data_IF_245497235035
#
_entry.id   IF_245497235035
#
_cell.length_a   1.000
_cell.length_b   1.000
_cell.length_c   1.000
_cell.angle_alpha   90.00
_cell.angle_beta   90.00
_cell.angle_gamma   90.00
#
_symmetry.space_group_name_H-M   'P 1'
#
loop_
_entity.id
_entity.type
_entity.pdbx_description
1 polymer ?
#
# COMPACT_ATOMS: atom_id res chain seq x y z
N UNK A 1 -64.14 28.06 9.71
CA UNK A 1 -63.86 27.10 8.62
C UNK A 1 -62.74 26.73 9.35
N UNK A 2 -62.02 26.03 10.38
CA UNK A 2 -60.71 25.46 10.63
C UNK A 2 -60.87 24.26 11.76
N UNK A 3 -61.50 23.02 10.91
CA UNK A 3 -61.21 22.09 11.40
C UNK A 3 -60.62 20.89 10.67
N UNK A 4 -60.10 20.78 9.71
CA UNK A 4 -59.46 19.57 8.97
C UNK A 4 -58.34 19.50 8.63
N UNK A 5 -57.51 20.88 9.27
CA UNK A 5 -55.98 20.46 9.47
C UNK A 5 -55.18 19.21 10.38
N UNK A 6 -56.11 19.31 11.65
CA UNK A 6 -55.13 18.02 11.78
C UNK A 6 -55.48 16.66 12.01
N UNK A 7 -56.39 15.75 11.18
CA UNK A 7 -56.73 14.85 10.64
C UNK A 7 -55.25 14.67 10.16
N UNK A 8 -55.12 15.21 8.91
CA UNK A 8 -53.94 14.47 8.14
C UNK A 8 -52.68 14.49 8.36
N UNK A 9 -52.12 15.21 9.93
CA UNK A 9 -50.67 15.48 9.69
C UNK A 9 -50.61 14.54 11.16
N UNK A 10 -51.18 13.80 11.73
CA UNK A 10 -51.50 12.63 12.71
C UNK A 10 -51.16 11.08 11.36
N UNK A 11 -52.20 11.36 10.65
CA UNK A 11 -52.13 10.30 9.76
C UNK A 11 -50.72 10.12 8.83
N UNK A 12 -49.92 10.95 8.97
CA UNK A 12 -48.41 11.35 7.90
C UNK A 12 -47.21 11.27 9.01
N UNK A 13 -47.93 11.91 9.96
CA UNK A 13 -46.92 11.20 11.27
C UNK A 13 -46.56 9.85 11.67
N UNK A 14 -47.57 9.17 12.22
CA UNK A 14 -47.90 7.74 12.02
C UNK A 14 -47.26 6.58 11.10
N UNK A 15 -46.76 7.10 9.75
CA UNK A 15 -46.00 6.58 9.20
C UNK A 15 -44.64 6.91 8.99
N UNK A 16 -44.09 7.63 9.77
CA UNK A 16 -42.85 7.57 10.13
C UNK A 16 -41.92 6.74 11.21
N UNK A 17 -43.16 6.01 11.92
CA UNK A 17 -42.39 5.15 13.11
C UNK A 17 -42.13 3.67 12.93
N UNK A 18 -42.29 3.39 11.58
CA UNK A 18 -41.84 2.04 10.77
C UNK A 18 -40.97 1.73 9.73
N UNK A 19 -39.82 2.94 10.13
CA UNK A 19 -38.86 2.61 9.44
C UNK A 19 -37.48 2.82 10.36
N UNK A 20 -37.50 2.53 11.55
CA UNK A 20 -36.20 2.18 12.16
C UNK A 20 -36.07 -0.01 11.67
N UNK A 21 -35.90 -0.16 10.65
CA UNK A 21 -35.32 -1.12 10.27
C UNK A 21 -34.36 -1.61 11.43
N UNK A 22 -34.15 -2.62 11.85
CA UNK A 22 -33.40 -3.65 12.86
C UNK A 22 -32.13 -3.53 11.92
N UNK A 23 -31.25 -2.58 11.00
CA UNK A 23 -30.12 -2.70 10.49
C UNK A 23 -29.14 -3.34 11.45
N UNK A 24 -28.98 -4.87 11.59
CA UNK A 24 -28.04 -5.02 12.35
C UNK A 24 -27.07 -5.63 10.73
N UNK A 25 -26.96 -4.47 10.11
CA UNK A 25 -26.01 -4.82 8.57
C UNK A 25 -24.40 -4.88 9.64
N UNK A 26 -24.17 -5.81 9.83
CA UNK A 26 -22.47 -5.03 10.28
C UNK A 26 -21.48 -5.46 9.21
N UNK A 27 -20.71 -4.53 9.18
CA UNK A 27 -19.73 -3.98 8.05
C UNK A 27 -18.93 -5.34 8.17
N UNK A 28 -18.61 -6.43 7.18
CA UNK A 28 -17.31 -7.58 7.65
C UNK A 28 -16.22 -6.86 8.35
N UNK A 29 -15.10 -7.39 9.00
CA UNK A 29 -14.52 -6.99 9.53
C UNK A 29 -12.81 -7.40 8.72
N UNK A 30 -13.12 -6.93 6.88
CA UNK A 30 -12.34 -7.09 5.88
C UNK A 30 -11.30 -6.17 6.16
N UNK A 31 -9.79 -6.08 6.30
CA UNK A 31 -8.87 -5.25 6.18
C UNK A 31 -8.20 -5.16 4.45
N UNK A 32 -7.68 -3.77 4.41
CA UNK A 32 -6.56 -4.10 3.43
C UNK A 32 -5.86 -3.58 3.83
N UNK A 33 -4.27 -4.40 3.54
CA UNK A 33 -3.12 -4.06 4.14
C UNK A 33 -2.02 -4.55 3.29
N UNK A 34 -1.06 -4.36 3.21
CA UNK A 34 0.35 -4.88 2.54
C UNK A 34 1.01 -5.74 3.09
N UNK A 35 1.41 -6.77 2.38
CA UNK A 35 2.10 -7.81 2.84
C UNK A 35 2.40 -8.66 2.01
N UNK A 36 3.55 -9.23 2.66
CA UNK A 36 3.98 -10.48 1.80
C UNK A 36 3.65 -11.94 2.08
N UNK A 37 3.17 -12.11 0.39
CA UNK A 37 2.65 -13.52 0.76
C UNK A 37 3.68 -14.84 0.43
N UNK A 38 3.56 -15.59 0.70
CA UNK A 38 4.49 -16.55 0.71
C UNK A 38 3.77 -18.07 -0.12
N UNK A 39 4.53 -18.71 -1.46
CA UNK A 39 3.37 -19.85 -1.81
C UNK A 39 4.58 -21.43 -1.38
N UNK A 40 3.98 -22.23 -1.65
CA UNK A 40 4.53 -23.70 -1.31
C UNK A 40 4.97 -23.89 -2.87
N UNK A 41 5.30 -25.12 -2.83
CA UNK A 41 5.99 -26.23 -3.51
C UNK A 41 5.54 -26.42 -4.95
N UNK A 42 3.84 -25.81 -4.58
CA UNK A 42 3.11 -26.01 -5.67
C UNK A 42 2.31 -24.78 -6.42
N UNK A 43 3.08 -24.02 -6.06
CA UNK A 43 2.89 -22.22 -6.29
C UNK A 43 1.53 -21.57 -5.70
N UNK A 44 1.22 -22.11 -4.54
CA UNK A 44 -0.62 -21.77 -3.89
C UNK A 44 0.31 -20.94 -3.21
N UNK A 45 -0.10 -19.89 -2.73
CA UNK A 45 -0.23 -19.21 -1.59
C UNK A 45 -0.47 -19.75 -0.51
N UNK A 46 0.51 -20.23 0.51
CA UNK A 46 0.34 -20.99 1.97
C UNK A 46 0.38 -19.78 3.74
N UNK A 47 0.76 -18.76 3.06
CA UNK A 47 1.21 -17.81 4.37
C UNK A 47 1.55 -16.83 4.21
N UNK A 48 1.31 -15.36 5.01
CA UNK A 48 1.66 -13.71 4.75
C UNK A 48 2.18 -13.53 6.22
N UNK A 49 3.13 -12.68 5.91
CA UNK A 49 3.60 -11.73 6.92
C UNK A 49 3.68 -10.18 6.57
N UNK A 50 2.62 -9.97 7.53
CA UNK A 50 2.15 -8.49 8.11
C UNK A 50 3.49 -7.36 8.46
N UNK A 51 2.93 -6.24 7.92
CA UNK A 51 4.36 -4.91 8.01
C UNK A 51 4.35 -4.72 9.37
N UNK A 52 3.64 -5.65 10.31
CA UNK A 52 4.06 -5.30 11.74
C UNK A 52 4.96 -6.95 12.21
N UNK A 53 4.99 -8.19 11.30
CA UNK A 53 5.86 -8.72 11.94
C UNK A 53 5.17 -9.80 12.22
N UNK A 54 4.05 -9.87 12.11
CA UNK A 54 2.84 -11.19 12.10
C UNK A 54 2.53 -12.15 10.80
N UNK A 55 2.68 -13.44 10.95
CA UNK A 55 3.01 -14.43 9.89
C UNK A 55 1.46 -15.56 10.74
N UNK A 56 0.52 -15.39 9.55
CA UNK A 56 -0.34 -16.07 8.79
C UNK A 56 -0.64 -17.00 8.12
N UNK A 57 -1.36 -18.33 8.12
CA UNK A 57 -1.69 -19.33 7.40
C UNK A 57 -2.52 -18.93 6.79
N UNK A 58 -2.49 -19.14 5.00
CA UNK A 58 -4.05 -18.91 4.21
C UNK A 58 -4.92 -19.93 4.34
N UNK A 59 -6.07 -19.53 5.00
CA UNK A 59 -7.08 -20.69 5.21
C UNK A 59 -7.78 -20.97 3.87
N UNK A 60 -8.13 -20.04 3.19
CA UNK A 60 -8.67 -19.50 2.24
C UNK A 60 -8.22 -18.54 1.19
N UNK A 61 -8.02 -18.89 -0.08
CA UNK A 61 -7.81 -17.67 -0.66
C UNK A 61 -8.54 -17.75 -2.21
N UNK A 62 -9.16 -16.84 -2.06
CA UNK A 62 -10.26 -16.25 -3.38
C UNK A 62 -10.04 -15.95 -4.47
N UNK A 63 -8.29 -15.38 -4.34
CA UNK A 63 -7.64 -14.70 -5.17
C UNK A 63 -7.56 -15.39 -6.67
N UNK A 64 -6.82 -16.63 -6.37
CA UNK A 64 -6.50 -17.34 -7.33
C UNK A 64 -5.25 -17.29 -8.33
N UNK A 65 -4.69 -16.69 -7.22
CA UNK A 65 -3.27 -15.85 -7.78
C UNK A 65 -1.85 -17.53 -7.49
N UNK A 66 -1.64 -17.52 -8.62
CA UNK A 66 -0.42 -18.80 -8.79
C UNK A 66 1.26 -17.79 -8.96
N UNK A 67 2.76 -18.43 -8.25
CA UNK A 67 3.71 -17.77 -8.36
C UNK A 67 4.43 -19.05 -8.55
N UNK A 68 5.92 -18.20 -8.92
CA UNK A 68 6.85 -19.58 -8.59
C UNK A 68 6.70 -20.76 -7.34
N UNK A 69 7.10 -21.28 -7.63
CA UNK A 69 7.35 -22.65 -6.37
C UNK A 69 8.37 -21.62 -4.88
N UNK A 70 8.04 -22.12 -4.08
CA UNK A 70 8.71 -21.52 -2.65
C UNK A 70 9.21 -20.23 -3.05
N UNK A 71 8.32 -19.24 -3.46
CA UNK A 71 8.51 -17.86 -3.63
C UNK A 71 7.97 -17.20 -2.62
N UNK A 72 8.47 -15.56 -2.73
CA UNK A 72 7.56 -14.38 -2.49
C UNK A 72 6.73 -13.41 -2.86
N UNK A 73 6.03 -13.13 -2.50
CA UNK A 73 5.47 -11.54 -3.55
C UNK A 73 4.95 -11.00 -2.82
N UNK A 74 5.30 -9.28 -3.17
CA UNK A 74 4.83 -8.46 -2.17
C UNK A 74 2.91 -7.85 -2.95
N UNK A 75 2.54 -8.13 -1.81
CA UNK A 75 0.91 -7.96 -2.27
C UNK A 75 0.25 -6.78 -1.21
N UNK A 76 -1.34 -6.50 -2.18
CA UNK A 76 -1.80 -5.14 -0.87
C UNK A 76 -3.06 -6.77 -1.12
N UNK A 77 -3.90 -7.19 0.36
CA UNK A 77 -4.88 -7.65 -0.16
C UNK A 77 -6.30 -7.49 0.52
N UNK A 78 -7.10 -7.44 0.43
CA UNK A 78 -8.36 -7.49 1.03
C UNK A 78 -8.37 -8.64 2.03
N UNK A 79 -8.45 -8.90 3.19
CA UNK A 79 -8.71 -10.48 3.80
C UNK A 79 -9.38 -9.94 5.07
N UNK A 80 -9.48 -11.08 5.72
CA UNK A 80 -10.27 -10.99 7.49
C UNK A 80 -9.52 -12.23 7.58
N UNK A 81 -9.05 -12.01 9.19
CA UNK A 81 -8.91 -12.61 10.23
C UNK A 81 -9.63 -13.79 10.61
N UNK A 82 -9.45 -15.22 10.82
CA UNK A 82 -10.12 -16.34 10.93
C UNK A 82 -9.95 -16.28 12.61
N UNK A 83 -10.93 -16.63 13.51
CA UNK A 83 -10.46 -16.58 14.81
C UNK A 83 -11.16 -18.05 15.56
N UNK A 84 -10.31 -19.30 16.02
CA UNK A 84 -10.16 -20.09 16.56
C UNK A 84 -11.23 -20.32 17.75
N UNK A 85 -11.44 -21.18 18.55
CA UNK A 85 -13.08 -21.08 18.95
C UNK A 85 -12.25 -20.77 21.08
N UNK A 86 -11.04 -20.67 20.87
CA UNK A 86 -10.06 -19.91 22.23
C UNK A 86 -9.93 -18.47 21.82
N UNK A 87 -10.50 -18.03 20.77
CA UNK A 87 -10.45 -16.38 20.90
C UNK A 87 -9.02 -16.05 19.92
N UNK A 88 -8.47 -17.03 19.44
CA UNK A 88 -6.13 -16.74 18.84
C UNK A 88 -7.00 -16.95 17.40
N UNK A 89 -5.91 -15.89 16.48
CA UNK A 89 -6.21 -16.11 15.59
C UNK A 89 -5.66 -16.94 14.80
N UNK A 90 -6.49 -18.00 14.20
CA UNK A 90 -5.56 -19.18 13.47
C UNK A 90 -5.13 -19.24 12.32
N UNK A 91 -5.54 -17.71 11.41
CA UNK A 91 -5.23 -17.34 9.90
C UNK A 91 -5.90 -16.47 9.66
N UNK A 92 -5.87 -16.74 8.08
CA UNK A 92 -6.58 -15.17 7.63
C UNK A 92 -7.05 -15.86 5.88
N UNK A 93 -8.36 -15.08 5.75
CA UNK A 93 -9.14 -15.64 4.50
C UNK A 93 -8.76 -14.40 3.74
N UNK A 94 -8.26 -14.30 2.56
CA UNK A 94 -7.83 -13.43 1.29
C UNK A 94 -9.18 -13.57 0.40
N UNK A 95 -9.63 -12.47 0.19
CA UNK A 95 -11.06 -12.26 -0.67
C UNK A 95 -10.55 -11.87 -2.11
N UNK A 96 -9.37 -10.88 -1.74
CA UNK A 96 -8.79 -9.66 -3.06
C UNK A 96 -7.18 -9.82 -2.98
N UNK A 97 -6.55 -9.60 -4.02
CA UNK A 97 -5.29 -9.31 -3.62
C UNK A 97 -5.16 -8.26 -4.99
N UNK A 98 -3.72 -7.89 -5.07
CA UNK A 98 -2.73 -7.13 -6.41
C UNK A 98 -1.69 -7.06 -5.79
N UNK A 99 -0.64 -7.86 -6.42
CA UNK A 99 0.38 -7.90 -6.65
C UNK A 99 1.19 -5.86 -6.77
N UNK A 100 2.10 -5.36 -5.48
CA UNK A 100 2.77 -4.63 -5.64
C UNK A 100 3.92 -4.15 -6.60
N UNK A 101 4.40 -3.15 -7.29
CA UNK A 101 5.64 -3.00 -7.97
C UNK A 101 6.33 -2.56 -6.67
N UNK A 102 7.13 -3.88 -6.87
CA UNK A 102 8.36 -4.34 -5.59
C UNK A 102 9.57 -4.49 -6.36
N UNK A 103 10.50 -4.17 -7.43
CA UNK A 103 11.74 -4.15 -8.02
C UNK A 103 12.67 -4.12 -6.61
N UNK A 104 14.11 -4.53 -6.47
CA UNK A 104 15.30 -3.53 -6.16
C UNK A 104 15.65 -2.54 -6.72
N UNK A 105 15.63 -1.89 -5.98
CA UNK A 105 16.54 -0.02 -6.33
C UNK A 105 17.50 -0.58 -6.95
N UNK A 106 17.91 0.60 -8.07
CA UNK A 106 18.76 0.33 -9.36
C UNK A 106 19.98 1.46 -9.46
N UNK A 107 20.94 1.73 -9.51
CA UNK A 107 21.63 2.96 -9.95
C UNK A 107 20.99 3.34 -10.86
N UNK A 108 21.44 4.78 -10.95
CA UNK A 108 21.06 5.49 -12.37
C UNK A 108 21.60 4.71 -13.91
N UNK A 109 22.94 4.54 -13.88
CA UNK A 109 23.37 4.12 -14.69
C UNK A 109 22.99 2.85 -15.53
N UNK A 110 21.66 1.93 -14.73
CA UNK A 110 21.45 0.35 -15.48
C UNK A 110 20.09 1.13 -15.97
N UNK A 111 19.54 2.20 -16.21
CA UNK A 111 18.25 2.75 -17.03
C UNK A 111 19.07 3.03 -18.13
N UNK A 112 18.79 2.03 -19.29
CA UNK A 112 18.31 2.36 -20.91
C UNK A 112 17.67 3.96 -21.04
N UNK A 113 18.09 4.46 -21.46
CA UNK A 113 17.69 5.65 -21.90
C UNK A 113 17.23 7.02 -21.22
N UNK A 114 18.73 6.74 -20.13
CA UNK A 114 18.02 7.43 -18.88
C UNK A 114 17.04 7.81 -17.63
N UNK A 115 17.14 7.90 -16.55
CA UNK A 115 15.93 7.90 -15.52
C UNK A 115 14.77 8.81 -16.08
N UNK A 116 13.42 8.37 -15.90
CA UNK A 116 12.04 9.12 -16.42
C UNK A 116 11.66 9.37 -15.13
N UNK A 117 10.88 10.54 -15.14
CA UNK A 117 10.21 11.49 -13.85
C UNK A 117 9.11 11.68 -14.01
N UNK A 118 7.87 11.11 -14.60
CA UNK A 118 6.62 11.60 -15.17
C UNK A 118 6.02 12.11 -13.66
N UNK A 119 5.07 12.92 -13.68
CA UNK A 119 4.70 13.79 -12.24
C UNK A 119 4.22 12.79 -11.95
N UNK A 120 3.83 12.93 -10.40
CA UNK A 120 2.88 11.82 -9.90
C UNK A 120 2.54 12.41 -8.63
N UNK A 121 1.76 11.91 -6.98
CA UNK A 121 1.68 12.61 -5.89
C UNK A 121 1.43 11.07 -4.93
N UNK A 122 2.23 11.56 -3.68
CA UNK A 122 1.98 10.43 -2.67
C UNK A 122 0.51 10.64 -2.19
N UNK A 123 -0.05 9.70 -1.80
CA UNK A 123 -1.31 9.42 -1.18
C UNK A 123 -0.99 8.70 0.43
N UNK A 124 -0.23 7.74 0.11
CA UNK A 124 0.32 7.44 1.73
C UNK A 124 1.67 7.11 1.61
N UNK A 125 2.46 6.84 2.58
CA UNK A 125 4.12 6.50 2.55
C UNK A 125 3.73 6.36 4.00
N UNK A 126 4.86 4.96 4.02
CA UNK A 126 5.44 4.51 5.63
C UNK A 126 6.21 3.22 5.25
N UNK A 127 6.67 3.20 5.96
CA UNK A 127 8.28 2.23 6.43
C UNK A 127 7.37 0.64 7.49
N UNK A 128 7.23 -0.46 6.68
CA UNK A 128 6.70 -1.59 7.16
C UNK A 128 7.79 -3.33 6.92
N UNK A 129 7.70 -3.37 8.00
CA UNK A 129 8.64 -4.63 7.87
C UNK A 129 10.10 -4.26 7.32
N UNK A 130 10.58 -4.80 6.22
CA UNK A 130 11.80 -4.42 5.39
C UNK A 130 11.38 -3.57 3.62
N UNK A 131 10.27 -3.07 4.44
CA UNK A 131 9.86 -2.10 3.09
C UNK A 131 9.48 -0.65 3.25
N UNK A 132 9.86 0.06 1.87
CA UNK A 132 8.94 1.20 2.16
C UNK A 132 7.94 1.03 1.25
N UNK A 133 6.75 1.19 2.25
CA UNK A 133 4.75 1.61 1.14
C UNK A 133 5.00 2.80 0.30
N UNK A 134 4.16 2.60 -0.85
CA UNK A 134 4.22 4.08 -1.36
C UNK A 134 2.95 3.48 -1.94
N UNK A 135 1.65 4.40 -1.25
CA UNK A 135 0.69 4.22 -2.60
C UNK A 135 0.44 5.79 -3.14
N UNK A 136 0.66 5.87 -4.13
CA UNK A 136 1.29 6.81 -5.76
C UNK A 136 -0.17 7.12 -6.34
N UNK A 137 -0.93 8.22 -6.21
CA UNK A 137 -1.97 8.92 -7.48
C UNK A 137 -1.22 9.12 -9.18
N UNK A 138 -1.61 8.82 -10.38
CA UNK A 138 -1.41 9.35 -11.27
C UNK A 138 -2.31 9.17 -12.05
N UNK A 139 -2.35 9.86 -13.28
CA UNK A 139 -3.16 10.85 -13.71
C UNK A 139 -2.91 10.29 -15.07
N UNK A 140 -1.77 9.97 -15.99
CA UNK A 140 -1.67 9.93 -17.28
C UNK A 140 -2.05 9.15 -17.97
N UNK A 141 -2.83 8.63 -18.96
CA UNK A 141 -2.73 7.49 -19.91
C UNK A 141 -2.08 6.28 -19.97
N UNK A 142 -2.26 5.17 -20.48
CA UNK A 142 -1.46 4.16 -20.85
C UNK A 142 -0.90 3.98 -20.14
N UNK A 143 0.97 2.83 -20.30
CA UNK A 143 1.26 2.04 -19.64
C UNK A 143 1.84 2.66 -18.76
N UNK A 144 1.88 2.18 -17.33
CA UNK A 144 3.37 3.12 -16.54
C UNK A 144 4.20 1.98 -16.12
N UNK A 145 5.17 2.43 -16.36
CA UNK A 145 6.18 1.95 -16.00
C UNK A 145 7.07 2.67 -14.85
N UNK A 146 6.68 1.95 -13.25
CA UNK A 146 7.67 2.09 -12.36
C UNK A 146 8.87 1.43 -11.75
N UNK A 147 10.03 1.96 -11.20
CA UNK A 147 10.90 1.48 -10.59
C UNK A 147 11.75 2.62 -9.17
N UNK A 148 12.45 1.87 -8.66
CA UNK A 148 13.48 3.07 -7.95
C UNK A 148 14.68 3.21 -8.19
N UNK A 149 15.08 4.33 -8.33
CA UNK A 149 16.28 4.91 -8.84
C UNK A 149 17.59 4.99 -7.34
N UNK A 150 18.22 4.47 -7.20
CA UNK A 150 19.46 4.06 -6.20
C UNK A 150 20.44 5.73 -6.03
N UNK A 151 20.11 6.97 -5.33
CA UNK A 151 20.74 7.77 -5.94
C UNK A 151 22.45 8.16 -5.10
N UNK A 152 22.01 7.02 -3.70
CA UNK A 152 23.10 6.93 -3.02
C UNK A 152 22.53 6.52 -1.90
N UNK A 153 23.47 5.79 -1.21
CA UNK A 153 23.82 5.22 0.24
C UNK A 153 25.05 5.80 1.14
N UNK A 154 24.85 5.52 2.47
CA UNK A 154 25.51 6.41 3.14
C UNK A 154 25.03 6.12 4.36
N UNK A 155 26.17 5.38 5.36
CA UNK A 155 26.37 4.72 7.15
C UNK A 155 26.57 6.10 7.43
N UNK A 156 25.48 6.91 8.51
CA UNK A 156 25.58 7.88 9.23
C UNK A 156 26.21 6.86 10.87
N UNK A 157 27.57 7.50 11.04
CA UNK A 157 28.48 6.89 11.91
C UNK A 157 27.81 7.24 13.24
N UNK A 158 26.97 8.20 13.56
CA UNK A 158 26.60 8.92 15.02
C UNK A 158 25.58 7.53 15.34
N UNK A 159 24.68 7.63 14.18
CA UNK A 159 23.46 6.35 14.71
C UNK A 159 23.56 5.11 14.35
N UNK A 160 24.45 4.57 13.28
CA UNK A 160 24.87 3.28 13.05
C UNK A 160 23.74 3.17 11.66
N UNK A 161 22.99 4.05 11.15
CA UNK A 161 21.82 3.48 10.13
C UNK A 161 22.22 4.31 8.84
N UNK A 162 21.46 3.38 8.14
CA UNK A 162 21.98 4.00 6.58
C UNK A 162 21.33 5.11 6.02
N UNK A 163 21.73 5.25 5.30
CA UNK A 163 20.97 6.83 4.93
C UNK A 163 21.03 6.78 3.65
N UNK A 164 19.18 6.28 3.21
CA UNK A 164 19.41 6.05 1.58
C UNK A 164 18.48 6.76 0.67
N UNK A 165 18.69 7.60 -0.23
CA UNK A 165 18.70 8.04 -1.22
C UNK A 165 17.99 7.91 -2.66
N UNK A 166 16.63 7.74 -2.70
CA UNK A 166 15.93 7.10 -3.55
C UNK A 166 15.06 8.11 -4.65
N UNK A 167 14.55 7.83 -6.11
CA UNK A 167 13.99 9.05 -6.86
C UNK A 167 13.31 7.57 -7.49
N UNK A 168 11.62 7.83 -7.47
CA UNK A 168 10.83 7.59 -8.38
C UNK A 168 11.03 7.64 -9.78
N UNK A 169 11.54 6.25 -10.39
CA UNK A 169 11.54 5.96 -11.85
C UNK A 169 9.83 6.04 -12.51
N UNK A 170 9.37 6.74 -13.39
CA UNK A 170 8.32 6.65 -13.60
C UNK A 170 8.11 7.47 -15.10
N UNK A 171 7.97 6.37 -15.95
CA UNK A 171 7.80 6.42 -17.20
C UNK A 171 5.91 6.01 -18.01
N UNK A 172 5.92 7.23 -18.97
CA UNK A 172 4.24 6.41 -19.33
C UNK A 172 4.19 6.76 -20.51
N UNK A 173 3.61 5.78 -21.55
CA UNK A 173 3.71 5.60 -23.01
C UNK A 173 2.87 7.12 -23.31
N UNK A 174 2.06 8.01 -22.13
CA UNK A 174 1.13 8.69 -22.66
C UNK A 174 1.09 10.35 -21.78
N UNK A 175 1.02 11.05 -22.65
CA UNK A 175 0.96 12.14 -22.20
C UNK A 175 -0.24 13.01 -21.75
N UNK A 176 -1.33 12.35 -21.95
CA UNK A 176 -2.68 12.76 -22.00
C UNK A 176 -2.74 12.66 -20.46
N UNK A 177 -3.48 13.34 -20.15
CA UNK A 177 -3.88 13.38 -18.42
C UNK A 177 -5.35 13.12 -18.06
N UNK A 178 -5.89 12.29 -17.50
CA UNK A 178 -7.53 12.06 -17.79
C UNK A 178 -7.91 12.22 -15.60
N UNK A 179 -8.37 10.71 -15.40
CA UNK A 179 -9.40 10.18 -13.48
C UNK A 179 -7.55 9.88 -12.92
N UNK A 180 -7.70 10.16 -11.78
CA UNK A 180 -6.54 9.81 -10.79
C UNK A 180 -6.97 7.86 -10.52
N UNK A 181 -5.57 7.49 -10.96
CA UNK A 181 -5.28 6.49 -10.57
C UNK A 181 -4.32 6.04 -9.59
N UNK A 182 -4.78 4.85 -8.66
CA UNK A 182 -4.00 4.11 -7.51
C UNK A 182 -2.92 3.09 -8.12
N UNK A 183 -1.41 3.67 -7.74
CA UNK A 183 -0.72 2.84 -8.14
C UNK A 183 -0.06 1.96 -6.81
N UNK A 184 0.47 0.82 -6.51
CA UNK A 184 1.07 0.19 -4.91
C UNK A 184 2.00 0.16 -5.41
N UNK A 185 3.14 0.29 -4.48
CA UNK A 185 4.79 0.27 -4.51
C UNK A 185 5.27 0.24 -3.47
N UNK A 186 6.29 -0.79 -3.43
CA UNK A 186 6.30 -1.10 -2.50
C UNK A 186 8.47 -1.41 -2.57
N UNK A 187 9.22 -0.89 -1.92
CA UNK A 187 10.35 -0.48 -1.94
C UNK A 187 11.29 -1.61 -1.02
N UNK A 188 12.09 -2.71 -1.42
CA UNK A 188 12.50 -3.56 -0.49
C UNK A 188 13.97 -3.13 0.07
N UNK A 189 13.90 -2.84 1.46
CA UNK A 189 14.42 -2.23 2.04
C UNK A 189 15.90 -3.20 2.71
N UNK A 190 15.79 -4.12 2.80
CA UNK A 190 16.84 -5.46 3.14
C UNK A 190 18.11 -5.25 2.53
N UNK A 191 18.23 -4.72 1.58
CA UNK A 191 19.52 -4.80 1.01
C UNK A 191 20.81 -3.71 1.83
N UNK A 192 20.10 -2.84 2.54
CA UNK A 192 20.66 -1.46 2.91
C UNK A 192 20.96 -1.99 4.37
N UNK A 193 20.45 -3.50 4.87
CA UNK A 193 20.61 -3.93 6.76
C UNK A 193 22.06 -5.14 6.47
N UNK A 194 22.91 -4.29 5.98
CA UNK A 194 24.27 -4.92 5.90
C UNK A 194 24.38 -4.85 7.47
N UNK A 195 25.70 -5.59 7.90
CA UNK A 195 26.73 -6.08 9.00
C UNK A 195 26.50 -4.91 9.92
N UNK A 196 26.15 -4.74 10.98
CA UNK A 196 26.37 -3.51 12.16
C UNK A 196 25.83 -2.10 11.52
N UNK A 197 24.77 -2.63 10.87
CA UNK A 197 23.81 -1.34 10.58
C UNK A 197 22.24 -1.87 11.28
N UNK A 198 21.65 -0.71 11.78
CA UNK A 198 21.01 -0.89 12.64
C UNK A 198 19.58 -0.18 12.13
N UNK A 199 19.72 0.14 11.26
CA UNK A 199 18.06 0.65 10.50
C UNK A 199 18.40 1.53 9.68
N UNK A 200 17.54 1.46 8.84
CA UNK A 200 17.04 2.43 7.50
C UNK A 200 16.10 3.69 7.15
N UNK A 201 17.31 4.87 6.97
CA UNK A 201 16.58 6.10 7.01
C UNK A 201 16.03 6.22 5.43
N UNK A 202 15.26 6.77 5.00
CA UNK A 202 14.78 6.44 3.40
C UNK A 202 14.25 8.12 3.13
N UNK A 203 15.40 8.51 2.35
CA UNK A 203 15.09 10.16 1.45
C UNK A 203 14.29 10.25 0.72
N UNK A 204 12.80 9.57 -0.04
CA UNK A 204 12.14 9.31 -1.00
C UNK A 204 12.05 10.29 -1.90
N UNK A 205 12.31 10.67 -3.02
CA UNK A 205 12.09 11.88 -4.27
C UNK A 205 11.38 11.12 -4.90
N UNK A 206 10.13 11.96 -5.47
CA UNK A 206 9.36 11.96 -6.97
C UNK A 206 9.13 13.08 -7.54
N UNK A 207 8.70 13.07 -8.94
CA UNK A 207 8.36 14.88 -9.50
C UNK A 207 7.06 14.71 -9.59
N UNK A 208 6.40 15.96 -9.29
CA UNK A 208 5.23 15.65 -8.90
C UNK A 208 4.44 17.00 -9.90
N UNK A 209 3.10 16.75 -10.19
CA UNK A 209 1.91 17.70 -11.45
C UNK A 209 2.45 19.44 -10.79
N UNK A 210 2.95 19.83 -9.43
CA UNK A 210 3.84 20.93 -9.28
C UNK A 210 4.76 21.37 -9.94
N UNK A 211 5.48 20.75 -10.99
CA UNK A 211 6.53 20.98 -11.65
C UNK A 211 7.84 20.91 -10.85
N UNK A 212 7.92 20.34 -9.78
CA UNK A 212 8.74 20.04 -8.76
C UNK A 212 9.46 19.19 -8.22
N UNK A 213 10.53 18.60 -7.44
CA UNK A 213 10.52 17.44 -7.02
C UNK A 213 10.21 17.62 -5.56
N UNK A 214 9.78 16.55 -5.03
CA UNK A 214 9.23 16.67 -3.36
C UNK A 214 9.79 15.02 -2.22
N UNK A 215 10.77 15.35 -1.88
CA UNK A 215 11.14 14.82 -0.93
C UNK A 215 10.63 14.42 0.51
N UNK A 216 10.23 12.91 0.54
CA UNK A 216 9.70 12.27 1.81
C UNK A 216 11.06 11.78 2.34
N UNK A 217 11.18 12.03 4.17
CA UNK A 217 11.48 11.47 4.50
C UNK A 217 11.29 10.62 5.87
N UNK A 218 11.58 9.38 5.90
CA UNK A 218 10.84 8.61 6.70
C UNK A 218 12.27 7.91 7.72
N UNK A 219 12.18 8.84 8.42
CA UNK A 219 13.65 8.22 9.40
C UNK A 219 13.06 8.16 11.29
N UNK A 220 13.98 7.95 11.86
CA UNK A 220 13.59 8.03 13.47
C UNK A 220 12.84 8.84 13.99
N UNK A 221 12.73 9.93 13.67
CA UNK A 221 11.82 11.40 13.90
C UNK A 221 10.47 11.28 13.33
N UNK A 222 10.12 9.85 12.42
CA UNK A 222 8.80 9.78 11.35
C UNK A 222 8.78 10.63 10.35
N UNK A 223 7.74 10.39 9.34
CA UNK A 223 7.38 11.24 8.17
C UNK A 223 7.57 12.25 8.44
N UNK A 224 8.01 12.98 7.21
CA UNK A 224 8.35 14.49 7.14
C UNK A 224 8.94 14.75 5.65
N UNK A 225 8.91 15.99 5.53
CA UNK A 225 9.46 16.53 3.76
C UNK A 225 10.23 17.57 3.90
N UNK A 226 11.31 17.03 3.41
CA UNK A 226 12.52 18.29 2.76
C UNK A 226 11.75 19.69 2.18
N UNK A 227 11.97 20.90 3.10
CA UNK A 227 11.62 22.05 2.60
C UNK A 227 12.03 22.40 1.47
N UNK A 228 11.67 22.54 -0.10
CA UNK A 228 12.40 23.47 -1.48
C UNK A 228 13.37 24.66 -1.11
#
# INVERSE_FOLDING_TARGET
>A
MKKYCCGLFVAVVSCLSVSCGDDDYHYPSVKQDFMTAFSGADGRLESVLTDEGETFQILEDASGLRTNADASVRIVANYETSVAGDGRVSGVKLYALLQTISPLPLTAGEFEGGVKTEPSEIRSIWLGYDYLNVVLEVKQQGKHLFHFVEDGVSIDEDSGRAKVRLTLYHDVSSDVQDYGKRAYLSVPLKQYMTEGVQGVDVYFSIYTYSDSFKTYVLDETGLHVEGN
#
